data_IF_635691146689
#
_entry.id   IF_635691146689
#
_cell.length_a   1.000
_cell.length_b   1.000
_cell.length_c   1.000
_cell.angle_alpha   90.00
_cell.angle_beta   90.00
_cell.angle_gamma   90.00
#
_symmetry.space_group_name_H-M   'P 1'
#
loop_
_entity.id
_entity.type
_entity.pdbx_description
1 polymer ?
#
# COMPACT_ATOMS: atom_id res chain seq x y z
N UNK A 1 -7.01 21.14 2.90
CA UNK A 1 -7.14 20.98 4.61
C UNK A 1 -6.39 20.98 5.10
N UNK A 2 -5.80 21.91 6.19
CA UNK A 2 -4.85 21.83 6.34
C UNK A 2 -3.79 20.45 7.25
N UNK A 3 -3.01 20.49 8.02
CA UNK A 3 -2.23 19.77 8.89
C UNK A 3 -2.50 20.26 10.32
N UNK A 4 -2.42 19.44 11.14
CA UNK A 4 -3.41 20.01 12.34
C UNK A 4 -0.94 19.41 13.20
N UNK A 5 -1.42 19.69 14.45
CA UNK A 5 -0.77 20.18 14.99
C UNK A 5 -0.47 18.60 16.13
N UNK A 6 -1.36 17.53 16.09
CA UNK A 6 -1.11 16.28 16.60
C UNK A 6 -1.27 15.03 14.85
N UNK A 7 -1.42 15.73 13.70
CA UNK A 7 -0.73 14.96 12.78
C UNK A 7 0.57 15.08 12.50
N UNK A 8 0.86 16.55 12.52
CA UNK A 8 2.27 16.49 12.68
C UNK A 8 3.13 15.57 13.44
N UNK A 9 3.05 15.69 14.76
CA UNK A 9 3.73 14.93 15.84
C UNK A 9 3.90 13.92 15.77
N UNK A 10 2.27 13.01 15.24
CA UNK A 10 2.34 11.50 15.03
C UNK A 10 3.43 10.91 13.67
N UNK A 11 3.11 11.88 12.41
CA UNK A 11 3.83 11.38 11.80
C UNK A 11 5.32 11.76 11.63
N UNK A 12 5.78 12.80 12.40
CA UNK A 12 7.50 12.56 12.96
C UNK A 12 7.65 11.44 13.68
N UNK A 13 6.93 11.07 14.51
CA UNK A 13 7.16 9.97 15.26
C UNK A 13 6.90 8.99 14.03
N UNK A 14 6.04 8.23 13.98
CA UNK A 14 5.88 7.11 12.63
C UNK A 14 6.80 6.55 11.30
N UNK A 15 6.33 8.26 10.83
CA UNK A 15 7.23 8.24 9.57
C UNK A 15 6.01 7.60 8.59
N UNK A 16 4.83 7.60 8.77
CA UNK A 16 3.73 6.85 7.86
C UNK A 16 2.49 7.57 8.34
N UNK A 17 1.58 7.76 7.08
CA UNK A 17 0.15 7.56 6.76
C UNK A 17 -0.34 6.63 6.05
N UNK A 18 -1.59 6.47 6.34
CA UNK A 18 -2.33 5.39 5.85
C UNK A 18 -3.10 5.96 4.56
N UNK A 19 -3.54 5.54 3.34
CA UNK A 19 -4.24 6.01 2.19
C UNK A 19 -5.03 4.76 1.92
N UNK A 20 -6.53 4.80 1.87
CA UNK A 20 -7.21 4.04 2.03
C UNK A 20 -7.62 4.02 0.81
N UNK A 21 -8.06 3.11 -0.41
CA UNK A 21 -8.30 3.09 -1.23
C UNK A 21 -9.68 2.82 -1.94
N UNK A 22 -10.53 1.89 -1.16
CA UNK A 22 -11.40 1.49 -1.33
C UNK A 22 -12.74 2.19 -0.04
N UNK A 23 -13.35 2.52 -0.65
CA UNK A 23 -14.64 3.13 0.58
C UNK A 23 -15.11 1.85 1.24
N UNK A 24 -15.93 2.89 2.44
CA UNK A 24 -16.05 1.53 3.74
C UNK A 24 -17.25 0.43 3.36
N UNK A 25 -17.98 1.47 2.87
CA UNK A 25 -19.47 0.28 2.52
C UNK A 25 -19.12 -0.52 1.20
N UNK A 26 -18.09 -0.43 0.31
CA UNK A 26 -17.85 -1.66 -0.47
C UNK A 26 -16.67 -2.68 -0.12
N UNK A 27 -16.34 -2.62 1.49
CA UNK A 27 -15.72 -3.42 1.75
C UNK A 27 -16.15 -4.97 2.61
N UNK A 28 -17.73 -5.05 2.29
CA UNK A 28 -18.06 -6.33 2.22
C UNK A 28 -18.04 -7.07 1.11
N UNK A 29 -18.34 -6.79 -0.08
CA UNK A 29 -18.28 -7.31 -1.42
C UNK A 29 -16.92 -7.04 -1.45
N UNK A 30 -15.89 -6.52 -1.02
CA UNK A 30 -14.59 -7.09 -1.73
C UNK A 30 -14.21 -8.10 -0.95
N UNK A 31 -14.42 -8.84 0.46
CA UNK A 31 -14.34 -9.92 1.14
C UNK A 31 -14.87 -10.82 0.27
N UNK A 32 -16.26 -11.02 -0.44
CA UNK A 32 -16.66 -11.92 -1.14
C UNK A 32 -16.55 -12.27 -2.69
N UNK A 33 -15.35 -11.20 -3.18
CA UNK A 33 -14.73 -11.48 -4.71
C UNK A 33 -13.03 -11.05 -4.81
N UNK A 34 -12.80 -11.62 -3.47
CA UNK A 34 -11.31 -11.28 -3.83
C UNK A 34 -10.29 -12.22 -4.93
N UNK A 35 -11.15 -12.76 -5.71
CA UNK A 35 -10.32 -13.25 -6.92
C UNK A 35 -10.65 -12.01 -8.15
N UNK A 36 -11.41 -11.34 -7.76
CA UNK A 36 -12.19 -10.61 -9.07
C UNK A 36 -11.02 -9.05 -9.28
N UNK A 37 -10.86 -8.45 -10.57
CA UNK A 37 -10.17 -7.44 -10.31
C UNK A 37 -10.83 -6.46 -9.71
N UNK A 38 -10.58 -5.29 -9.49
CA UNK A 38 -11.17 -4.24 -8.84
C UNK A 38 -10.95 -3.03 -10.13
N UNK A 39 -11.69 -1.82 -9.87
CA UNK A 39 -11.38 -0.79 -10.40
C UNK A 39 -9.77 0.20 -10.13
N UNK A 40 -9.85 -0.36 -8.66
CA UNK A 40 -8.78 0.52 -8.17
C UNK A 40 -7.29 -0.12 -9.02
N UNK A 41 -7.02 -1.45 -9.18
CA UNK A 41 -5.80 -1.99 -9.56
C UNK A 41 -5.02 -0.92 -10.93
N UNK A 42 -5.93 -0.71 -11.97
CA UNK A 42 -5.61 -0.19 -13.08
C UNK A 42 -5.34 1.63 -12.49
N UNK A 43 -6.02 1.63 -11.61
CA UNK A 43 -5.86 3.51 -11.30
C UNK A 43 -5.03 3.86 -9.69
N UNK A 44 -4.75 2.91 -9.44
CA UNK A 44 -4.03 2.87 -8.40
C UNK A 44 -2.30 1.90 -8.18
N UNK A 45 -2.96 0.71 -8.30
CA UNK A 45 -2.16 -0.27 -7.92
C UNK A 45 -1.24 0.03 -9.30
N UNK A 46 -1.11 -0.39 -10.65
CA UNK A 46 -0.48 -0.11 -11.81
C UNK A 46 0.38 1.27 -11.97
N UNK A 47 -0.20 2.06 -11.58
CA UNK A 47 0.95 3.43 -11.26
C UNK A 47 2.10 3.27 -10.27
N UNK A 48 1.68 2.53 -9.23
CA UNK A 48 2.41 2.13 -7.90
C UNK A 48 3.31 1.38 -8.37
N UNK A 49 3.18 0.42 -9.13
CA UNK A 49 4.20 -0.89 -9.71
C UNK A 49 5.01 -0.21 -10.89
N UNK A 50 4.21 0.62 -11.63
CA UNK A 50 5.11 1.47 -13.24
C UNK A 50 6.68 2.46 -12.16
N UNK A 51 6.31 2.82 -10.99
CA UNK A 51 7.33 3.53 -10.26
C UNK A 51 8.22 2.59 -9.16
N UNK A 52 7.85 1.40 -9.18
CA UNK A 52 8.29 0.83 -8.26
C UNK A 52 10.12 0.69 -9.23
N UNK A 53 11.30 0.08 -7.96
CA UNK A 53 12.19 -0.47 -7.99
C UNK A 53 12.41 -1.54 -7.63
N UNK A 54 11.22 -1.93 -6.34
CA UNK A 54 11.64 -3.57 -5.98
C UNK A 54 9.73 -3.77 -5.38
N UNK A 55 9.79 -4.49 -5.30
CA UNK A 55 8.47 -5.26 -4.69
C UNK A 55 8.18 -6.73 -3.85
N UNK A 56 8.13 -6.93 -2.83
CA UNK A 56 8.64 -8.06 -1.43
C UNK A 56 7.19 -8.46 -1.28
N UNK A 57 7.05 -9.92 -1.29
CA UNK A 57 6.06 -10.25 -0.57
C UNK A 57 6.62 -11.19 0.78
N UNK A 58 6.19 -10.72 1.90
CA UNK A 58 6.34 -11.37 3.09
C UNK A 58 5.72 -12.05 3.82
N UNK A 59 6.40 -13.66 4.29
CA UNK A 59 5.42 -14.11 4.91
C UNK A 59 4.34 -14.80 4.32
N UNK A 60 4.07 -15.32 2.91
CA UNK A 60 3.18 -15.02 2.09
C UNK A 60 3.27 -16.87 2.04
N UNK A 61 2.17 -17.68 2.51
CA UNK A 61 2.31 -19.13 2.94
C UNK A 61 2.78 -19.74 1.77
N UNK A 62 3.54 -20.81 1.40
CA UNK A 62 4.08 -21.34 0.42
C UNK A 62 2.95 -22.25 0.05
N UNK A 63 2.50 -22.78 -0.84
CA UNK A 63 1.67 -23.85 -1.22
C UNK A 63 0.47 -23.40 -0.96
N UNK A 64 -0.15 -21.69 -0.24
CA UNK A 64 -1.65 -21.45 -0.47
C UNK A 64 -1.55 -21.16 -1.68
N UNK A 65 -3.85 -21.00 -1.67
CA UNK A 65 -4.27 -20.62 -2.43
C UNK A 65 -3.47 -19.16 -3.43
N UNK A 66 -3.07 -18.43 -2.68
CA UNK A 66 -2.85 -16.93 -2.65
C UNK A 66 -1.29 -17.21 -3.03
N UNK A 67 -0.36 -17.87 -3.10
CA UNK A 67 1.35 -18.23 -3.85
C UNK A 67 1.13 -19.01 -5.05
N UNK A 68 -0.10 -19.59 -5.03
CA UNK A 68 -0.26 -20.41 -6.58
C UNK A 68 -0.66 -19.34 -7.13
N UNK A 69 -1.49 -18.70 -7.21
CA UNK A 69 -2.01 -17.45 -7.86
C UNK A 69 -0.96 -16.64 -8.11
N UNK A 70 0.34 -16.42 -7.34
CA UNK A 70 1.02 -15.75 -7.72
C UNK A 70 2.47 -16.29 -8.71
N UNK A 71 2.17 -17.30 -8.64
CA UNK A 71 3.38 -18.38 -9.09
C UNK A 71 4.22 -17.99 -9.96
N UNK A 72 3.55 -17.09 -11.38
CA UNK A 72 4.23 -16.68 -12.42
C UNK A 72 5.13 -15.58 -11.91
N UNK A 73 4.74 -14.60 -10.84
CA UNK A 73 5.16 -13.18 -10.55
C UNK A 73 5.98 -12.77 -9.00
N UNK A 74 5.87 -14.13 -8.93
CA UNK A 74 6.87 -14.31 -7.73
C UNK A 74 8.06 -15.68 -7.17
N UNK A 75 9.60 -14.95 -7.02
CA UNK A 75 10.70 -15.67 -7.04
C UNK A 75 10.39 -15.76 -5.75
N UNK A 76 10.84 -16.92 -5.02
CA UNK A 76 11.13 -16.84 -3.78
C UNK A 76 13.07 -16.66 -3.44
N UNK A 77 13.10 -15.76 -2.52
CA UNK A 77 14.45 -15.34 -2.34
C UNK A 77 14.58 -15.09 -0.67
N UNK A 78 15.45 -15.83 0.07
CA UNK A 78 16.19 -15.56 1.43
C UNK A 78 14.60 -15.60 2.13
N UNK A 79 13.59 -16.73 2.01
CA UNK A 79 12.24 -17.00 3.00
C UNK A 79 11.16 -15.93 2.71
N UNK A 80 11.51 -14.93 1.76
CA UNK A 80 10.33 -14.04 1.28
C UNK A 80 10.48 -13.99 -0.59
N UNK A 81 9.29 -13.27 -1.15
CA UNK A 81 9.09 -13.45 -2.67
C UNK A 81 8.79 -12.31 -3.21
N UNK A 82 10.51 -12.62 -4.10
CA UNK A 82 10.69 -11.64 -4.62
C UNK A 82 9.46 -11.16 -5.92
N UNK A 83 9.41 -9.81 -6.09
CA UNK A 83 8.18 -10.09 -7.36
C UNK A 83 8.50 -9.17 -8.84
N UNK A 84 8.72 -10.04 -9.60
CA UNK A 84 8.96 -9.47 -11.49
C UNK A 84 8.23 -8.20 -11.87
N UNK A 85 9.07 -7.28 -11.75
CA UNK A 85 8.21 -6.27 -11.83
C UNK A 85 8.40 -6.15 -13.77
N UNK A 86 9.16 -6.98 -14.24
CA UNK A 86 8.79 -7.27 -15.89
C UNK A 86 7.56 -7.83 -16.22
N UNK A 87 6.83 -7.84 -15.47
CA UNK A 87 5.82 -9.34 -15.78
C UNK A 87 4.38 -8.65 -15.73
N UNK A 88 2.91 -9.10 -16.20
CA UNK A 88 2.33 -8.37 -15.71
C UNK A 88 1.72 -8.88 -14.29
N UNK A 89 1.61 -7.92 -13.06
CA UNK A 89 1.71 -8.52 -12.00
C UNK A 89 -0.11 -7.92 -11.34
N UNK A 90 -0.78 -7.71 -12.38
CA UNK A 90 -2.43 -7.62 -11.39
C UNK A 90 -3.22 -8.31 -12.44
N UNK A 91 -3.30 -8.59 -13.68
CA UNK A 91 -4.23 -9.31 -13.92
C UNK A 91 -4.00 -10.75 -14.20
N UNK A 92 -5.17 -11.59 -13.66
CA UNK A 92 -4.90 -12.89 -13.17
C UNK A 92 -4.16 -13.29 -11.71
N UNK A 93 -3.52 -12.33 -11.43
CA UNK A 93 -3.39 -12.41 -9.96
C UNK A 93 -3.74 -11.42 -8.73
N UNK A 94 -5.12 -11.23 -8.95
CA UNK A 94 -6.34 -10.76 -8.14
C UNK A 94 -6.30 -10.93 -6.83
N UNK A 95 -6.38 -12.44 -6.40
CA UNK A 95 -6.42 -12.94 -5.29
C UNK A 95 -4.60 -12.22 -4.27
N UNK A 96 -3.60 -12.39 -5.13
CA UNK A 96 -2.33 -12.00 -4.54
C UNK A 96 -2.81 -10.38 -3.87
N UNK A 97 -3.29 -9.70 -5.00
CA UNK A 97 -3.57 -8.53 -4.23
C UNK A 97 -4.71 -8.34 -3.15
N UNK A 98 -5.69 -8.72 -3.32
CA UNK A 98 -7.26 -8.79 -2.74
C UNK A 98 -7.53 -9.49 -1.43
N UNK A 99 -6.31 -10.80 -1.48
CA UNK A 99 -6.60 -11.55 0.16
C UNK A 99 -6.48 -10.72 1.36
N UNK A 100 -7.53 -11.29 2.03
CA UNK A 100 -7.53 -10.72 3.35
C UNK A 100 -7.39 -11.88 4.08
N UNK A 101 -7.87 -11.40 5.27
CA UNK A 101 -7.73 -11.92 6.73
C UNK A 101 -6.88 -12.87 6.81
N UNK A 102 -5.31 -12.40 6.93
CA UNK A 102 -4.00 -12.99 6.74
C UNK A 102 -3.41 -14.62 6.02
N UNK A 103 -4.67 -14.72 4.80
CA UNK A 103 -4.45 -14.98 3.89
C UNK A 103 -3.01 -15.14 2.94
N UNK A 104 -2.78 -13.39 2.95
CA UNK A 104 -1.46 -13.02 2.50
C UNK A 104 -0.81 -12.43 3.33
N UNK A 105 0.20 -12.24 3.45
CA UNK A 105 1.25 -11.51 4.42
C UNK A 105 1.41 -9.91 3.78
N UNK A 106 2.16 -9.26 4.23
CA UNK A 106 2.79 -8.05 3.73
C UNK A 106 3.04 -7.67 2.29
N UNK A 107 3.27 -7.12 1.59
CA UNK A 107 3.54 -6.72 0.34
C UNK A 107 4.25 -5.18 0.52
N UNK A 108 4.97 -5.36 0.15
CA UNK A 108 6.25 -4.02 0.37
C UNK A 108 6.54 -3.48 -1.58
N UNK A 109 6.60 -2.42 -1.29
CA UNK A 109 6.93 -2.16 -2.61
C UNK A 109 7.53 -0.80 -2.56
N UNK A 110 9.07 -0.44 -3.34
CA UNK A 110 9.86 0.45 -3.04
C UNK A 110 10.10 1.28 -4.47
N UNK A 111 9.85 2.98 -4.24
CA UNK A 111 9.99 3.75 -5.46
C UNK A 111 10.95 4.86 -4.98
N UNK A 112 11.90 5.03 -5.81
CA UNK A 112 12.23 6.36 -5.97
C UNK A 112 11.24 7.45 -5.36
N UNK A 113 11.52 8.44 -4.15
CA UNK A 113 10.84 9.81 -3.96
C UNK A 113 9.86 10.03 -4.94
N UNK A 114 11.16 10.91 -6.05
CA UNK A 114 10.76 11.59 -6.82
C UNK A 114 9.75 10.72 -8.08
N UNK A 115 9.46 9.75 -8.19
CA UNK A 115 8.99 8.72 -9.18
C UNK A 115 7.82 8.55 -8.76
N UNK A 116 7.66 8.47 -7.45
CA UNK A 116 5.99 8.01 -6.93
C UNK A 116 5.04 8.74 -7.47
N UNK A 117 3.75 8.34 -8.19
CA UNK A 117 2.90 8.97 -8.91
C UNK A 117 1.55 9.46 -7.96
N UNK A 118 2.09 10.58 -7.49
CA UNK A 118 0.95 10.78 -5.99
C UNK A 118 -0.31 11.54 -7.02
N UNK A 119 0.24 12.18 -8.35
CA UNK A 119 -0.83 12.96 -9.08
C UNK A 119 -1.73 12.32 -9.59
N UNK A 120 -1.27 10.82 -9.99
CA UNK A 120 -2.37 9.77 -10.53
C UNK A 120 -2.55 9.32 -9.28
N UNK A 121 -2.28 8.28 -8.86
CA UNK A 121 -2.57 7.46 -7.61
C UNK A 121 -3.73 8.08 -6.48
N UNK A 122 -3.55 9.37 -5.75
CA UNK A 122 -4.23 9.80 -4.72
C UNK A 122 -5.48 10.52 -5.41
N UNK A 123 -6.00 10.73 -6.68
CA UNK A 123 -7.19 11.34 -7.01
C UNK A 123 -8.11 10.03 -6.78
N UNK A 124 -7.47 9.03 -7.40
CA UNK A 124 -8.41 7.16 -7.19
C UNK A 124 -8.44 7.01 -5.96
N UNK A 125 -8.51 7.57 -4.99
CA UNK A 125 -7.87 6.86 -3.64
C UNK A 125 -9.37 7.64 -2.80
N UNK A 126 -9.86 7.17 -1.35
CA UNK A 126 -10.93 7.35 -1.06
C UNK A 126 -10.82 8.26 0.32
N UNK A 127 -9.80 8.17 1.02
CA UNK A 127 -8.62 8.85 2.04
C UNK A 127 -7.81 8.75 2.24
N UNK A 128 -6.78 9.93 3.17
CA UNK A 128 -6.03 9.79 3.48
C UNK A 128 -5.34 10.13 5.24
N UNK A 129 -5.09 9.45 5.92
CA UNK A 129 -5.39 9.47 7.31
C UNK A 129 -3.98 9.10 8.22
N UNK A 130 -3.81 9.92 9.33
CA UNK A 130 -3.04 9.09 10.21
C UNK A 130 -3.66 8.38 11.11
N UNK A 131 -3.00 6.93 11.16
CA UNK A 131 -3.35 6.34 11.95
C UNK A 131 -2.80 6.42 13.31
N UNK A 132 -3.27 5.47 13.99
CA UNK A 132 -2.87 5.45 15.90
C UNK A 132 -1.61 4.65 16.28
N UNK A 133 -1.81 3.02 15.55
CA UNK A 133 -0.77 2.20 15.17
C UNK A 133 -0.52 1.77 13.73
N UNK A 134 0.22 2.20 13.13
CA UNK A 134 0.40 1.60 11.41
C UNK A 134 0.99 0.24 11.66
N UNK A 135 1.28 -0.15 12.74
CA UNK A 135 2.28 -1.82 12.55
C UNK A 135 1.78 -2.84 12.89
N UNK A 136 0.31 -2.97 13.51
CA UNK A 136 -0.20 -3.98 13.91
C UNK A 136 -0.99 -4.61 12.89
N UNK A 137 -1.22 -4.00 11.10
CA UNK A 137 -1.85 -4.86 10.04
C UNK A 137 -0.88 -5.50 9.34
N UNK A 138 0.45 -5.07 9.59
CA UNK A 138 1.74 -5.68 9.31
C UNK A 138 2.98 -6.56 9.62
N UNK A 139 2.77 -7.51 8.85
CA UNK A 139 4.33 -8.15 9.05
C UNK A 139 5.45 -7.63 9.56
N UNK A 140 6.03 -7.59 10.68
CA UNK A 140 7.36 -7.19 11.31
C UNK A 140 8.49 -7.32 10.41
N UNK A 141 8.72 -8.31 9.39
CA UNK A 141 9.42 -8.44 8.57
C UNK A 141 9.77 -7.88 7.44
N UNK A 142 8.03 -7.21 6.97
CA UNK A 142 7.79 -5.90 6.12
C UNK A 142 8.46 -4.73 6.60
N UNK A 143 8.06 -3.95 7.62
CA UNK A 143 8.24 -3.09 8.48
C UNK A 143 9.61 -2.85 8.73
N UNK A 144 10.52 -3.86 8.90
CA UNK A 144 11.93 -3.98 9.42
C UNK A 144 12.25 -3.39 7.57
N UNK A 145 12.18 -4.43 7.15
CA UNK A 145 12.50 -3.88 5.63
C UNK A 145 12.35 -2.60 4.94
N UNK A 146 11.24 -1.92 5.43
CA UNK A 146 10.77 -0.68 5.14
C UNK A 146 11.70 0.64 5.45
N UNK A 147 11.41 0.13 6.71
CA UNK A 147 12.33 1.32 7.70
C UNK A 147 14.14 0.97 7.16
N UNK A 148 14.73 0.04 6.54
CA UNK A 148 15.90 -0.22 6.16
C UNK A 148 16.24 0.09 4.89
N UNK A 149 15.22 0.27 4.12
CA UNK A 149 15.40 1.23 3.11
C UNK A 149 14.82 2.45 2.93
N UNK A 150 13.92 3.17 4.10
CA UNK A 150 14.13 4.39 4.08
C UNK A 150 15.37 5.28 4.24
N UNK A 151 16.35 4.77 5.53
CA UNK A 151 17.30 4.78 6.04
C UNK A 151 18.55 4.64 5.08
N UNK A 152 18.60 4.34 3.56
CA UNK A 152 19.02 4.49 2.51
C UNK A 152 18.71 4.70 1.35
N UNK A 153 19.05 6.23 1.43
CA UNK A 153 18.70 7.41 0.20
C UNK A 153 17.38 8.09 0.28
N UNK A 154 16.75 8.43 -0.40
CA UNK A 154 15.69 8.88 -0.93
C UNK A 154 14.10 8.49 -1.76
N UNK A 155 14.19 7.09 -0.70
CA UNK A 155 13.11 6.43 -1.15
C UNK A 155 11.61 6.23 -0.47
N UNK A 156 10.50 5.94 -0.87
CA UNK A 156 9.50 6.09 -0.63
C UNK A 156 9.12 4.38 -0.58
N UNK A 157 8.15 4.04 0.59
CA UNK A 157 7.91 2.46 0.71
C UNK A 157 6.12 2.74 1.01
N UNK A 158 5.65 2.04 -0.16
CA UNK A 158 4.74 1.70 -0.26
C UNK A 158 3.69 -0.06 0.56
N UNK A 159 3.13 -0.04 1.62
CA UNK A 159 3.54 -1.08 2.63
C UNK A 159 1.91 -1.71 2.46
N UNK A 160 1.31 -2.51 1.71
CA UNK A 160 0.02 -3.61 1.54
C UNK A 160 -0.38 -4.29 2.73
N UNK A 161 -1.00 -4.06 3.52
CA UNK A 161 -1.40 -4.84 4.51
C UNK A 161 -1.50 -6.52 4.46
N UNK A 162 -1.34 -7.29 5.65
CA UNK A 162 -1.78 -8.74 5.83
C UNK A 162 -3.27 -9.09 5.60
N UNK A 163 -3.78 -8.02 6.26
CA UNK A 163 -4.98 -8.47 6.93
C UNK A 163 -6.37 -7.82 6.37
N UNK A 164 -6.10 -6.73 5.29
CA UNK A 164 -7.66 -6.20 4.69
C UNK A 164 -6.53 -5.76 3.22
N UNK A 165 -6.05 -6.62 2.69
CA UNK A 165 -6.51 -7.34 1.25
C UNK A 165 -5.83 -5.35 0.69
N UNK A 166 -6.36 -5.15 -0.47
CA UNK A 166 -6.15 -4.18 -1.25
C UNK A 166 -7.24 -2.87 -1.02
N UNK A 167 -7.72 -3.23 0.63
CA UNK A 167 -8.18 -1.77 1.19
C UNK A 167 -7.86 -0.51 1.35
N UNK A 168 -6.81 -0.56 1.71
CA UNK A 168 -5.34 0.79 1.53
C UNK A 168 -4.32 0.17 1.85
N UNK A 169 -3.26 1.19 1.47
CA UNK A 169 -2.09 1.11 1.76
C UNK A 169 -1.23 1.89 2.32
N UNK A 170 -0.26 1.99 3.41
CA UNK A 170 0.27 3.20 4.19
C UNK A 170 1.81 3.13 3.30
N UNK A 171 2.08 4.20 2.85
CA UNK A 171 3.36 5.70 2.89
C UNK A 171 3.85 6.01 4.04
N UNK A 172 5.43 5.09 3.84
CA UNK A 172 6.46 5.58 4.65
C UNK A 172 7.47 6.52 3.96
N UNK A 173 7.55 7.26 4.02
CA UNK A 173 9.07 8.20 3.38
C UNK A 173 9.71 8.93 4.80
N UNK A 174 10.76 9.34 4.11
CA UNK A 174 11.94 10.36 5.49
C UNK A 174 11.08 11.84 6.19
N UNK A 175 11.98 11.66 7.04
CA UNK A 175 11.06 12.81 8.02
C UNK A 175 10.86 14.43 7.47
N UNK A 176 11.60 14.85 6.01
CA UNK A 176 11.60 15.97 5.83
C UNK A 176 10.53 15.51 4.41
N UNK A 177 9.79 14.33 4.34
CA UNK A 177 8.93 14.07 2.77
C UNK A 177 7.79 13.98 3.10
N UNK A 178 7.79 13.31 4.63
CA UNK A 178 6.28 12.60 4.93
C UNK A 178 5.50 13.55 5.25
N UNK A 179 5.41 14.69 5.68
CA UNK A 179 4.54 15.82 5.65
C UNK A 179 4.49 16.46 4.21
N UNK A 180 4.72 16.65 3.68
CA UNK A 180 4.99 17.26 2.11
C UNK A 180 3.89 16.41 1.21
N UNK A 181 4.21 15.01 1.40
CA UNK A 181 3.78 14.05 0.55
C UNK A 181 1.88 14.04 1.58
N UNK A 182 1.83 13.62 2.83
CA UNK A 182 1.25 13.51 3.56
C UNK A 182 -0.28 15.05 2.69
N UNK A 183 0.67 16.19 3.17
CA UNK A 183 -0.32 17.32 2.60
C UNK A 183 -1.21 17.28 1.44
N UNK A 184 -0.25 16.84 0.00
CA UNK A 184 -0.27 16.41 -1.28
C UNK A 184 -1.52 15.51 -1.14
N UNK A 185 -1.34 14.68 -0.23
CA UNK A 185 -2.62 13.47 -0.21
C UNK A 185 -3.39 13.84 0.33
N UNK A 186 -3.89 14.88 0.89
CA UNK A 186 -4.81 15.34 1.87
C UNK A 186 -5.50 15.94 0.85
N UNK A 187 -4.40 17.06 0.11
CA UNK A 187 -5.26 18.00 -1.60
C UNK A 187 -5.93 17.03 -2.51
N UNK A 188 -5.04 15.89 -2.43
CA UNK A 188 -5.51 15.30 -4.22
C UNK A 188 -6.61 14.13 -3.66
N UNK A 189 -6.47 13.91 -2.64
CA UNK A 189 -7.90 12.50 -2.22
C UNK A 189 -9.14 13.61 -2.39
N UNK A 190 -10.10 12.69 -3.26
CA UNK A 190 -11.59 13.42 -2.77
C UNK A 190 -12.33 13.44 -1.80
N UNK A 191 -11.91 12.73 -0.97
CA UNK A 191 -12.61 12.88 0.45
C UNK A 191 -14.03 11.94 0.68
N UNK A 192 -14.72 11.71 1.41
CA UNK A 192 -15.59 11.02 1.60
C UNK A 192 -16.60 12.37 1.65
N UNK A 193 -17.34 11.63 -0.04
CA UNK A 193 -18.75 12.94 -0.07
C UNK A 193 -19.68 12.97 1.24
N UNK A 194 -19.92 11.94 2.24
CA UNK A 194 -20.81 12.14 3.21
C UNK A 194 -20.20 13.22 4.29
N UNK A 195 -18.94 13.78 4.04
CA UNK A 195 -18.01 14.74 5.09
C UNK A 195 -18.34 16.15 4.31
N UNK A 196 -18.95 16.16 3.23
CA UNK A 196 -18.52 17.16 1.83
C UNK A 196 -20.39 17.64 1.79
N UNK A 197 -21.17 17.20 2.63
CA UNK A 197 -22.47 18.00 2.33
C UNK A 197 -22.19 19.14 3.73
N UNK A 198 -22.97 20.40 3.29
CA UNK A 198 -23.24 21.57 4.25
C UNK A 198 -23.70 21.47 5.14
#
# INVERSE_FOLDING_TARGET
MPVSAAQKSRLNESLTFQVKVVPNDLWWSMLAAQDRSLPWHETVLRPILQSATEAWAYELPQGSAVHRSAGAIVTEKQGKFALDLSAELIHGHELFWNASGGKRGSIVIVSPLADFPANKVFPHCYKALVVGNPNVAHSPSALRFAKAKLARGNNLVCVFPRNNGFEYFDLYASQQEILPLFAKALALVPGDPAQNAP
#
